data_IF_376867058444
#
_entry.id   IF_376867058444
#
_cell.length_a   1.000
_cell.length_b   1.000
_cell.length_c   1.000
_cell.angle_alpha   90.00
_cell.angle_beta   90.00
_cell.angle_gamma   90.00
#
_symmetry.space_group_name_H-M   'P 1'
#
loop_
_entity.id
_entity.type
_entity.pdbx_description
1 polymer ?
#
# COMPACT_ATOMS: atom_id res chain seq x y z
N UNK A 1 9.44 -16.27 20.05
CA UNK A 1 9.43 -14.79 19.27
C UNK A 1 8.97 -14.17 17.99
N UNK A 2 9.94 -14.83 17.37
CA UNK A 2 10.17 -14.80 15.26
C UNK A 2 8.59 -14.85 15.12
N UNK A 3 8.06 -15.87 15.54
CA UNK A 3 6.27 -16.10 15.41
C UNK A 3 5.41 -15.35 15.29
N UNK A 4 5.41 -14.93 16.72
CA UNK A 4 4.58 -13.48 17.44
C UNK A 4 4.33 -12.65 16.39
N UNK A 5 5.69 -12.08 16.17
CA UNK A 5 6.37 -10.68 15.57
C UNK A 5 5.35 -11.27 13.96
N UNK A 6 5.76 -12.22 13.28
CA UNK A 6 5.60 -12.92 11.68
C UNK A 6 4.03 -12.13 11.58
N UNK A 7 3.52 -13.19 12.64
CA UNK A 7 1.80 -13.41 12.67
C UNK A 7 1.24 -12.20 12.72
N UNK A 8 1.84 -11.23 13.60
CA UNK A 8 1.51 -9.68 14.14
C UNK A 8 1.73 -9.18 12.48
N UNK A 9 2.76 -9.30 11.60
CA UNK A 9 2.57 -8.50 10.36
C UNK A 9 1.95 -8.85 9.09
N UNK A 10 1.49 -10.45 9.32
CA UNK A 10 0.34 -10.77 8.57
C UNK A 10 -0.56 -10.29 8.23
N UNK A 11 -1.33 -9.47 7.57
CA UNK A 11 -2.53 -8.88 7.12
C UNK A 11 -4.29 -9.18 6.60
N UNK A 12 -3.20 -10.42 5.69
CA UNK A 12 -3.93 -11.02 4.85
C UNK A 12 -3.43 -12.19 4.18
N UNK A 13 -4.17 -13.36 3.80
CA UNK A 13 -3.21 -14.32 2.86
C UNK A 13 -2.84 -14.21 1.28
N UNK A 14 -2.93 -12.55 0.69
CA UNK A 14 -2.13 -12.28 -0.13
C UNK A 14 -1.01 -11.95 0.42
N UNK A 15 -0.77 -11.25 1.46
CA UNK A 15 0.56 -10.92 1.96
C UNK A 15 1.22 -12.38 2.05
N UNK A 16 0.62 -13.43 2.65
CA UNK A 16 1.47 -14.25 3.25
C UNK A 16 1.87 -15.51 1.90
N UNK A 17 0.90 -15.57 0.45
CA UNK A 17 1.05 -15.96 -0.11
C UNK A 17 2.61 -14.87 -1.04
N UNK A 18 2.80 -13.95 -1.15
CA UNK A 18 3.88 -12.92 -1.59
C UNK A 18 4.62 -13.12 -0.52
N UNK A 19 4.98 -13.23 -0.02
CA UNK A 19 6.32 -13.79 1.25
C UNK A 19 6.72 -15.15 0.97
N UNK A 20 6.05 -16.19 0.48
CA UNK A 20 6.34 -17.15 0.17
C UNK A 20 6.91 -17.57 -1.39
N UNK A 21 6.40 -16.26 -2.20
CA UNK A 21 6.76 -16.56 -3.59
C UNK A 21 8.20 -15.85 -3.53
N UNK A 22 8.52 -14.80 -2.83
CA UNK A 22 9.73 -14.03 -2.71
C UNK A 22 10.88 -14.92 -2.13
N UNK A 23 10.52 -15.66 -1.09
CA UNK A 23 11.50 -16.49 -0.29
C UNK A 23 12.08 -17.61 -1.34
N UNK A 24 10.96 -18.21 -1.84
CA UNK A 24 11.08 -19.29 -2.91
C UNK A 24 12.15 -18.79 -3.98
N UNK A 25 12.10 -17.73 -4.11
CA UNK A 25 12.36 -17.01 -5.38
C UNK A 25 14.12 -16.30 -4.98
N UNK A 26 14.63 -15.65 -3.47
CA UNK A 26 15.52 -15.70 -3.55
C UNK A 26 16.07 -16.90 -3.26
N UNK A 27 15.98 -18.19 -2.93
CA UNK A 27 16.81 -19.14 -2.61
C UNK A 27 17.06 -20.12 -3.82
N UNK A 28 16.27 -19.79 -4.52
CA UNK A 28 15.97 -20.98 -6.10
C UNK A 28 16.58 -20.46 -7.54
N UNK A 29 16.10 -19.03 -7.21
CA UNK A 29 16.63 -17.95 -8.82
C UNK A 29 17.87 -17.42 -8.85
N UNK A 30 18.83 -17.56 -8.73
CA UNK A 30 20.31 -16.40 -8.79
C UNK A 30 19.95 -15.06 -9.47
N UNK A 31 19.31 -15.05 -10.38
CA UNK A 31 18.97 -13.49 -10.85
C UNK A 31 17.97 -12.77 -10.36
N UNK A 32 17.58 -13.61 -9.09
CA UNK A 32 16.49 -12.58 -8.67
C UNK A 32 17.00 -11.43 -7.81
N UNK A 33 18.50 -11.59 -7.17
CA UNK A 33 18.91 -10.23 -6.57
C UNK A 33 18.95 -8.93 -7.41
N UNK A 34 18.88 -9.57 -8.77
CA UNK A 34 19.26 -8.27 -9.48
C UNK A 34 18.23 -7.85 -10.39
N UNK A 35 16.38 -8.65 -10.00
CA UNK A 35 15.10 -8.27 -10.74
C UNK A 35 14.84 -7.19 -9.99
N UNK A 36 13.90 -6.38 -10.46
CA UNK A 36 13.01 -4.97 -10.23
C UNK A 36 12.47 -5.29 -8.88
N UNK A 37 11.91 -6.53 -8.74
CA UNK A 37 10.68 -6.87 -7.88
C UNK A 37 12.08 -6.63 -6.27
N UNK A 38 13.00 -7.12 -6.11
CA UNK A 38 14.10 -7.17 -5.52
C UNK A 38 14.36 -5.98 -4.89
N UNK A 39 14.57 -5.00 -5.91
CA UNK A 39 14.98 -3.74 -5.97
C UNK A 39 14.05 -2.59 -5.31
N UNK A 40 12.55 -3.18 -5.97
CA UNK A 40 11.65 -2.31 -4.97
C UNK A 40 11.18 -2.80 -3.39
N UNK A 41 11.38 -4.09 -3.39
CA UNK A 41 11.95 -4.52 -1.81
C UNK A 41 12.52 -3.90 -1.20
N UNK A 42 13.76 -3.12 -1.62
CA UNK A 42 14.97 -2.77 -0.91
C UNK A 42 14.66 -1.32 -0.32
N UNK A 43 13.61 -0.44 -2.24
CA UNK A 43 13.65 0.91 -1.48
C UNK A 43 13.93 1.49 -0.70
N UNK A 44 14.17 2.59 -0.38
CA UNK A 44 14.13 3.29 0.95
C UNK A 44 12.44 4.07 1.14
N UNK A 45 11.10 3.99 2.12
CA UNK A 45 9.99 4.19 2.17
C UNK A 45 9.59 5.19 1.47
N UNK A 46 10.84 6.64 1.69
CA UNK A 46 10.29 7.57 1.04
C UNK A 46 9.82 7.62 -0.27
N UNK A 47 10.49 6.86 -1.28
CA UNK A 47 10.16 6.19 -2.47
C UNK A 47 9.04 5.82 -3.28
N UNK A 48 8.74 4.69 -2.44
CA UNK A 48 7.59 4.01 -2.46
C UNK A 48 6.32 5.20 -2.00
N UNK A 49 6.47 5.94 -1.10
CA UNK A 49 5.46 6.76 -0.56
C UNK A 49 5.14 7.80 -1.57
N UNK A 50 5.89 8.13 -2.37
CA UNK A 50 6.43 9.43 -3.59
C UNK A 50 5.43 8.55 -4.29
N UNK A 51 5.85 7.12 -5.17
CA UNK A 51 5.43 6.40 -6.12
C UNK A 51 3.67 6.35 -6.44
N UNK A 52 3.06 5.62 -4.60
CA UNK A 52 1.49 6.07 -4.28
C UNK A 52 0.90 6.95 -4.27
N UNK A 53 1.67 8.13 -3.65
CA UNK A 53 0.60 9.07 -3.52
C UNK A 53 0.46 10.40 -4.73
N UNK A 54 1.90 9.81 -5.70
CA UNK A 54 1.95 10.82 -6.89
C UNK A 54 0.59 11.45 -7.30
N UNK A 55 -0.45 10.30 -7.30
CA UNK A 55 -1.57 11.08 -7.65
C UNK A 55 -2.63 12.14 -6.66
N UNK A 56 -2.28 11.69 -5.70
CA UNK A 56 -2.86 12.94 -4.04
C UNK A 56 -1.70 14.27 -4.55
N UNK A 57 -0.54 14.10 -4.74
CA UNK A 57 0.03 15.20 -4.78
C UNK A 57 -0.23 16.21 -5.87
N UNK A 58 -0.44 15.45 -7.14
CA UNK A 58 -0.82 16.23 -8.28
C UNK A 58 -2.34 17.01 -8.34
N UNK A 59 -3.08 16.09 -7.89
CA UNK A 59 -4.53 16.49 -7.02
C UNK A 59 -4.39 17.59 -6.56
N UNK A 60 -3.90 17.48 -5.42
CA UNK A 60 -3.49 18.93 -4.30
C UNK A 60 -3.01 19.97 -5.05
N UNK A 61 -1.88 19.62 -5.33
CA UNK A 61 -1.06 20.97 -6.47
C UNK A 61 -1.92 21.27 -7.44
N UNK A 62 -2.48 20.60 -8.08
CA UNK A 62 -3.79 21.79 -9.28
C UNK A 62 -4.71 22.03 -8.37
N UNK A 63 -5.70 21.62 -7.18
CA UNK A 63 -6.25 22.50 -6.38
C UNK A 63 -5.45 23.85 -5.96
N UNK A 64 -4.11 23.71 -5.58
CA UNK A 64 -3.94 25.06 -5.44
C UNK A 64 -3.54 25.94 -5.93
N UNK A 65 -3.51 25.50 -7.25
CA UNK A 65 -2.64 26.45 -8.66
C UNK A 65 -4.48 26.99 -8.67
N UNK A 66 -5.33 26.25 -8.66
CA UNK A 66 -6.61 26.68 -9.30
C UNK A 66 -7.22 27.66 -8.41
N UNK A 67 -6.93 27.08 -7.40
CA UNK A 67 -7.36 28.29 -6.28
C UNK A 67 -6.62 30.17 -6.73
N UNK A 68 -5.43 30.00 -6.23
CA UNK A 68 -4.38 30.95 -6.93
C UNK A 68 -5.04 31.56 -8.21
N UNK A 69 -5.25 31.01 -9.15
CA UNK A 69 -5.94 31.44 -10.42
C UNK A 69 -7.43 32.41 -10.32
N UNK A 70 -8.22 31.47 -9.51
CA UNK A 70 -9.53 32.22 -9.18
C UNK A 70 -9.28 33.50 -8.30
N UNK A 71 -8.21 33.70 -7.34
CA UNK A 71 -8.06 34.93 -7.13
C UNK A 71 -7.81 35.68 -8.12
N UNK A 72 -6.97 35.79 -8.58
CA UNK A 72 -6.39 36.84 -9.39
C UNK A 72 -7.15 36.58 -10.87
N UNK A 73 -8.29 36.16 -11.39
CA UNK A 73 -9.34 36.06 -12.61
C UNK A 73 -10.38 37.18 -12.05
N UNK A 74 -10.42 38.59 -12.84
CA UNK A 74 -11.62 39.07 -12.62
C UNK A 74 -12.95 38.51 -13.52
N UNK A 75 -13.29 38.36 -12.82
CA UNK A 75 -14.89 37.45 -13.26
C UNK A 75 -16.27 39.12 -13.76
N UNK A 76 -16.57 38.82 -14.58
CA UNK A 76 -17.19 39.95 -15.44
C UNK A 76 -18.73 39.58 -14.29
N UNK A 77 -19.51 38.65 -13.67
CA UNK A 77 -20.25 38.71 -13.06
C UNK A 77 -20.18 37.67 -11.50
N UNK A 78 -21.00 38.28 -10.78
CA UNK A 78 -21.09 37.43 -9.65
C UNK A 78 -21.76 35.97 -9.52
N UNK A 79 -22.26 35.85 -10.37
CA UNK A 79 -23.03 34.82 -10.89
C UNK A 79 -22.33 33.64 -11.52
N UNK A 80 -21.53 33.83 -12.47
CA UNK A 80 -20.40 33.30 -12.98
C UNK A 80 -19.71 32.76 -12.41
N UNK A 81 -18.55 33.55 -11.09
CA UNK A 81 -17.77 33.53 -10.29
C UNK A 81 -18.01 32.39 -9.76
N UNK A 82 -19.41 32.44 -8.93
CA UNK A 82 -20.13 31.72 -7.79
C UNK A 82 -20.54 29.82 -8.82
N UNK A 83 -21.14 30.15 -9.56
CA UNK A 83 -21.21 28.80 -10.84
C UNK A 83 -19.77 28.16 -11.27
N UNK A 84 -18.67 28.87 -11.37
CA UNK A 84 -17.31 28.46 -11.82
C UNK A 84 -17.10 27.79 -10.17
N UNK A 85 -17.20 28.08 -9.12
CA UNK A 85 -16.43 27.70 -7.87
C UNK A 85 -17.28 26.31 -7.48
N UNK A 86 -18.17 26.42 -7.59
CA UNK A 86 -19.41 25.29 -7.20
C UNK A 86 -18.71 24.10 -8.15
N UNK A 87 -18.91 23.94 -9.72
CA UNK A 87 -18.30 23.22 -10.65
C UNK A 87 -16.97 22.12 -9.71
N UNK A 88 -16.31 23.53 -9.57
CA UNK A 88 -14.91 23.45 -9.32
C UNK A 88 -14.52 22.58 -8.32
N UNK A 89 -15.62 22.28 -7.08
CA UNK A 89 -15.90 22.23 -6.02
C UNK A 89 -16.12 20.49 -6.32
N UNK A 90 -17.56 20.36 -7.17
CA UNK A 90 -17.64 18.95 -7.52
C UNK A 90 -16.62 18.30 -8.11
N UNK A 91 -15.73 18.92 -9.18
CA UNK A 91 -14.58 17.74 -9.93
C UNK A 91 -13.67 17.71 -8.65
N UNK A 92 -13.24 18.33 -7.69
CA UNK A 92 -11.77 18.26 -6.85
C UNK A 92 -12.78 17.51 -5.86
N UNK A 93 -13.95 17.22 -5.51
CA UNK A 93 -14.56 16.53 -4.63
C UNK A 93 -14.60 14.90 -5.31
N UNK A 94 -14.64 14.76 -6.37
CA UNK A 94 -14.52 13.28 -7.30
C UNK A 94 -13.15 12.79 -6.86
N UNK A 95 -12.31 14.26 -7.60
CA UNK A 95 -10.92 13.53 -7.85
C UNK A 95 -9.93 13.06 -6.05
N UNK A 96 -10.42 13.99 -5.06
CA UNK A 96 -10.11 13.65 -3.18
C UNK A 96 -10.45 11.96 -3.25
N UNK A 97 -12.22 11.99 -3.44
CA UNK A 97 -12.18 10.78 -3.36
C UNK A 97 -11.71 9.63 -3.45
N UNK A 98 -11.31 9.53 -5.10
CA UNK A 98 -10.47 8.84 -5.65
C UNK A 98 -9.27 8.26 -5.28
N UNK A 99 -8.34 9.58 -4.69
CA UNK A 99 -7.06 9.78 -4.12
C UNK A 99 -7.13 9.05 -2.89
N UNK A 100 -8.25 8.70 -1.77
CA UNK A 100 -8.33 7.99 -0.80
C UNK A 100 -7.59 6.80 -0.93
N UNK A 101 -8.20 6.02 -1.79
CA UNK A 101 -7.54 4.70 -2.32
C UNK A 101 -5.82 4.36 -2.18
N UNK A 102 -5.52 5.85 -2.91
CA UNK A 102 -4.16 5.81 -2.79
C UNK A 102 -3.57 5.81 -1.40
N UNK A 103 -4.03 6.08 -0.33
CA UNK A 103 -3.60 6.30 1.05
C UNK A 103 -3.99 5.04 1.32
N UNK A 104 -4.73 3.91 0.93
CA UNK A 104 -4.93 2.64 1.47
C UNK A 104 -3.93 1.52 0.97
N UNK A 105 -4.30 1.77 -0.37
CA UNK A 105 -3.15 0.96 -1.33
C UNK A 105 -1.75 0.92 -0.57
N UNK A 106 -0.98 2.70 -0.16
CA UNK A 106 -0.01 2.82 0.38
C UNK A 106 0.64 1.99 1.69
N UNK A 107 -0.31 2.09 2.87
CA UNK A 107 -0.49 1.37 3.79
C UNK A 107 -0.41 -0.14 4.26
N UNK A 108 -1.19 -0.79 3.05
CA UNK A 108 -1.07 -1.99 2.64
C UNK A 108 0.36 -2.63 1.74
N UNK A 109 0.94 -1.35 1.02
CA UNK A 109 2.02 -2.07 0.69
C UNK A 109 3.60 -1.88 1.60
N UNK A 110 3.22 -0.84 2.27
CA UNK A 110 4.18 -0.46 3.71
C UNK A 110 4.45 -2.25 4.45
N UNK A 111 3.08 -2.08 4.90
CA UNK A 111 2.63 -3.17 5.53
C UNK A 111 3.60 -4.76 5.28
N UNK A 112 2.99 -4.85 3.70
CA UNK A 112 3.56 -5.99 2.93
C UNK A 112 4.99 -6.03 3.04
N UNK A 113 5.86 -5.04 2.65
CA UNK A 113 7.03 -4.86 2.53
C UNK A 113 8.11 -4.66 3.57
N UNK A 114 7.04 -4.80 4.73
CA UNK A 114 8.05 -4.81 6.16
C UNK A 114 7.89 -6.10 6.69
N UNK A 115 6.60 -7.17 6.43
CA UNK A 115 6.22 -8.24 6.60
C UNK A 115 7.15 -9.21 5.56
N UNK A 116 7.41 -8.89 4.35
CA UNK A 116 8.57 -10.08 3.56
C UNK A 116 9.98 -9.53 3.88
N UNK A 117 10.17 -8.15 4.33
CA UNK A 117 11.90 -7.68 4.77
C UNK A 117 11.64 -8.55 6.42
N UNK A 118 10.94 -8.69 7.19
CA UNK A 118 11.51 -9.45 8.36
C UNK A 118 11.34 -10.67 7.94
N UNK A 119 10.51 -11.62 7.16
CA UNK A 119 10.49 -12.97 6.50
C UNK A 119 11.86 -13.09 6.42
N UNK A 120 12.84 -12.20 5.43
CA UNK A 120 13.85 -12.75 4.79
C UNK A 120 15.17 -12.41 5.19
N UNK A 121 14.64 -11.82 6.39
CA UNK A 121 15.87 -11.73 7.45
C UNK A 121 15.71 -12.34 9.06
N UNK A 122 14.83 -13.79 9.14
CA UNK A 122 14.61 -13.85 10.36
C UNK A 122 14.35 -16.08 9.78
N UNK A 123 13.63 -15.90 8.59
CA UNK A 123 13.76 -17.35 8.08
C UNK A 123 14.43 -17.62 6.68
N UNK A 124 14.84 -18.89 7.05
CA UNK A 124 15.02 -19.35 5.70
C UNK A 124 13.62 -19.93 4.91
N UNK A 125 13.74 -20.54 3.56
CA UNK A 125 12.35 -20.95 3.08
C UNK A 125 11.98 -22.16 3.41
N UNK A 126 12.32 -22.95 4.09
CA UNK A 126 11.88 -24.67 4.75
C UNK A 126 11.32 -23.99 6.28
N UNK A 127 11.66 -22.94 6.83
CA UNK A 127 11.15 -22.44 7.96
C UNK A 127 10.50 -21.98 7.92
N UNK A 128 10.15 -20.97 6.69
CA UNK A 128 9.06 -20.25 6.59
C UNK A 128 7.98 -21.33 6.04
N UNK A 129 7.63 -22.17 5.51
CA UNK A 129 6.89 -23.36 4.97
C UNK A 129 6.12 -23.76 6.47
N UNK A 130 7.12 -24.12 7.62
CA UNK A 130 7.04 -24.86 8.94
C UNK A 130 5.55 -23.71 9.56
N UNK A 131 6.47 -22.30 9.61
CA UNK A 131 5.70 -21.35 9.91
C UNK A 131 4.13 -20.96 9.65
N UNK A 132 3.81 -21.43 7.99
CA UNK A 132 3.49 -21.02 7.04
C UNK A 132 2.03 -22.48 7.39
N UNK A 133 2.33 -23.67 7.28
CA UNK A 133 1.75 -24.75 7.78
C UNK A 133 1.10 -24.62 8.79
N UNK A 134 1.65 -24.40 10.02
CA UNK A 134 0.92 -24.31 11.74
C UNK A 134 0.43 -22.94 11.93
N UNK A 135 0.83 -21.48 10.82
CA UNK A 135 -0.37 -20.55 11.09
C UNK A 135 -1.23 -20.99 10.19
N UNK A 136 -1.29 -21.69 9.33
CA UNK A 136 -2.73 -21.95 8.57
C UNK A 136 -3.66 -23.13 9.14
N UNK A 137 -2.68 -24.08 9.85
CA UNK A 137 -2.97 -24.71 10.85
C UNK A 137 -4.29 -24.15 12.21
N UNK A 138 -3.79 -23.27 12.64
CA UNK A 138 -4.24 -22.54 13.58
C UNK A 138 -5.28 -21.47 13.25
N UNK A 139 -5.47 -20.83 12.21
CA UNK A 139 -6.61 -20.23 11.29
C UNK A 139 -7.46 -20.94 10.79
N UNK A 140 -7.36 -21.92 10.67
CA UNK A 140 -8.41 -23.22 10.14
C UNK A 140 -9.08 -23.66 11.26
N UNK A 141 -8.33 -24.04 12.69
CA UNK A 141 -8.83 -24.46 13.64
C UNK A 141 -9.81 -23.72 14.70
N UNK A 142 -9.64 -22.44 14.43
CA UNK A 142 -10.51 -21.22 14.86
C UNK A 142 -11.80 -21.64 14.59
N UNK A 143 -12.17 -21.91 13.42
CA UNK A 143 -13.28 -22.26 13.34
C UNK A 143 -14.01 -23.43 13.21
N UNK A 144 -13.56 -24.41 13.63
CA UNK A 144 -13.55 -25.75 14.32
C UNK A 144 -13.96 -25.97 15.98
N UNK A 145 -13.55 -24.80 16.77
CA UNK A 145 -13.57 -25.24 18.13
C UNK A 145 -15.13 -24.61 18.81
N UNK A 146 -15.79 -25.95 18.61
CA UNK A 146 -17.28 -25.44 19.49
C UNK A 146 -16.88 -24.30 20.44
N UNK A 147 -17.48 -23.62 20.98
CA UNK A 147 -17.92 -23.27 22.20
C UNK A 147 -18.52 -24.10 23.27
N UNK A 148 -17.71 -24.78 23.87
CA UNK A 148 -18.00 -25.47 24.97
C UNK A 148 -18.12 -24.66 26.33
#
# INVERSE_FOLDING_TARGET
>A
MKYAEMKALITDINVLLFIHDIMYLQEKEETFSSSNTYKELHEPNIITIIKYLKNVILVTLGFICILILIKHVTFSSSYIKYTTVLILSIIFGILFVRSKTDFVLLGYQLKAKKAVQFALANYNYQEFVIFLDCYLSEESTKNYSPTY
#
